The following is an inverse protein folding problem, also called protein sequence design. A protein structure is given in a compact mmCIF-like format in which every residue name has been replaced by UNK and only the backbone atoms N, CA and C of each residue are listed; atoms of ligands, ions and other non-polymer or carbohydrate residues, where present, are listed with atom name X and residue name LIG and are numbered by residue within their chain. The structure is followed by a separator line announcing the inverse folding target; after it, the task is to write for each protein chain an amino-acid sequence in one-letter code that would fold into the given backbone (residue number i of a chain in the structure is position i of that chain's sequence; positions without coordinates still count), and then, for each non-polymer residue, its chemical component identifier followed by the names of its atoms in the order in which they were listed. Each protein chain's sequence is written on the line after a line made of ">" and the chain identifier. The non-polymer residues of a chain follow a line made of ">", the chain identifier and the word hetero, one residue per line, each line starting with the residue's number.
data_IF_837405526210
#
_entry.id   IF_837405526210
#
_cell.length_a   1.000
_cell.length_b   1.000
_cell.length_c   1.000
_cell.angle_alpha   90.00
_cell.angle_beta   90.00
_cell.angle_gamma   90.00
#
_symmetry.space_group_name_H-M   'P 1'
#
loop_
_entity.id
_entity.type
_entity.pdbx_description
1 polymer ?
#
# COMPACT_ATOMS: atom_id res chain seq x y z
N UNK A 1 -25.97 72.82 23.93
CA UNK A 1 -24.75 71.89 24.38
C UNK A 1 -24.72 70.56 23.89
N UNK A 2 -23.81 70.36 23.46
CA UNK A 2 -23.22 68.79 22.64
C UNK A 2 -22.34 67.95 23.70
N UNK A 3 -22.68 66.64 23.75
CA UNK A 3 -22.24 65.75 22.85
C UNK A 3 -22.87 63.91 23.51
N UNK A 4 -23.27 63.36 22.55
CA UNK A 4 -22.89 62.30 22.00
C UNK A 4 -22.56 61.16 23.01
N UNK A 5 -23.08 59.45 22.83
CA UNK A 5 -22.99 58.77 21.59
C UNK A 5 -23.00 57.49 21.65
N UNK A 6 -23.06 56.91 20.30
CA UNK A 6 -23.26 55.53 19.50
C UNK A 6 -23.91 54.44 20.14
N UNK A 7 -24.16 53.83 19.02
CA UNK A 7 -23.67 52.09 18.55
C UNK A 7 -24.65 51.62 17.22
N UNK A 8 -24.12 51.36 15.83
CA UNK A 8 -24.28 50.30 14.83
C UNK A 8 -25.88 49.74 15.00
N UNK A 9 -26.34 49.16 13.65
CA UNK A 9 -25.23 48.52 12.37
C UNK A 9 -26.71 48.29 11.55
N UNK A 10 -25.85 47.59 10.32
CA UNK A 10 -26.30 46.56 8.97
C UNK A 10 -27.19 47.05 8.16
N UNK A 11 -26.84 47.46 6.82
CA UNK A 11 -26.96 46.92 5.86
C UNK A 11 -27.74 45.86 5.11
N UNK A 12 -28.20 46.19 3.97
CA UNK A 12 -29.17 45.46 2.90
C UNK A 12 -29.17 44.17 2.75
N UNK A 13 -30.82 43.87 2.31
CA UNK A 13 -30.44 42.75 1.27
C UNK A 13 -31.96 42.85 0.36
N UNK A 14 -32.10 43.40 -0.75
CA UNK A 14 -32.88 43.39 -1.74
C UNK A 14 -33.04 41.90 -2.38
N UNK A 15 -34.08 41.17 -2.46
CA UNK A 15 -34.52 39.68 -3.12
C UNK A 15 -34.67 39.47 -4.20
N UNK A 16 -34.41 38.92 -4.73
CA UNK A 16 -35.27 37.40 -6.03
C UNK A 16 -35.05 38.53 -7.28
N UNK A 17 -34.02 37.57 -8.22
CA UNK A 17 -34.92 36.65 -9.48
C UNK A 17 -33.47 36.21 -10.50
N UNK A 18 -34.56 35.52 -10.59
CA UNK A 18 -34.35 34.40 -11.92
C UNK A 18 -33.06 33.76 -12.67
N UNK A 19 -32.55 32.49 -12.80
CA UNK A 19 -33.25 31.43 -14.04
C UNK A 19 -32.10 31.76 -15.04
N UNK A 20 -31.76 30.54 -15.51
CA UNK A 20 -31.34 29.54 -16.30
C UNK A 20 -30.59 30.37 -17.66
N UNK A 21 -29.63 29.31 -18.20
CA UNK A 21 -29.27 28.86 -18.85
C UNK A 21 -28.41 29.71 -20.14
N UNK A 22 -26.96 29.52 -20.49
CA UNK A 22 -26.76 29.38 -21.80
C UNK A 22 -25.23 28.39 -21.90
N UNK A 23 -25.75 27.41 -22.58
CA UNK A 23 -24.49 26.90 -23.47
C UNK A 23 -23.47 27.68 -24.56
N UNK A 24 -22.76 27.58 -24.15
CA UNK A 24 -21.75 28.46 -25.01
C UNK A 24 -20.46 27.74 -25.58
N UNK A 25 -19.89 27.32 -26.34
CA UNK A 25 -19.04 26.59 -26.52
C UNK A 25 -17.67 27.82 -26.44
N UNK A 26 -17.01 26.96 -25.30
CA UNK A 26 -15.30 28.16 -24.70
C UNK A 26 -14.37 27.40 -24.74
N UNK A 27 -13.82 27.53 -25.86
CA UNK A 27 -11.72 26.79 -25.56
C UNK A 27 -11.38 27.61 -24.29
N UNK A 28 -11.26 27.31 -23.19
CA UNK A 28 -9.53 27.47 -22.79
C UNK A 28 -9.63 26.51 -21.03
N UNK A 29 -8.57 25.64 -21.10
CA UNK A 29 -7.86 25.27 -19.99
C UNK A 29 -8.31 24.46 -19.17
N UNK A 30 -8.07 23.26 -18.81
CA UNK A 30 -7.82 22.46 -17.73
C UNK A 30 -6.59 21.93 -18.12
N UNK A 31 -5.58 22.98 -18.06
CA UNK A 31 -4.07 22.72 -17.76
C UNK A 31 -4.19 22.37 -16.29
N UNK A 32 -4.50 20.78 -16.34
CA UNK A 32 -4.13 20.51 -14.68
C UNK A 32 -2.97 19.25 -14.95
N UNK A 33 -2.28 19.37 -15.94
CA UNK A 33 -1.28 18.72 -15.98
C UNK A 33 0.49 19.33 -15.36
N UNK A 34 0.08 19.58 -13.96
CA UNK A 34 1.30 19.40 -13.08
C UNK A 34 0.95 18.59 -12.09
N UNK A 35 1.44 17.34 -12.74
CA UNK A 35 1.15 16.50 -11.49
C UNK A 35 2.50 15.05 -12.20
N UNK A 36 3.83 15.25 -11.55
CA UNK A 36 5.08 14.59 -12.21
C UNK A 36 5.33 14.03 -13.65
N UNK A 37 5.85 14.99 -14.02
CA UNK A 37 6.71 14.58 -14.94
C UNK A 37 7.91 13.46 -14.82
N UNK A 38 8.19 12.99 -13.65
CA UNK A 38 9.22 12.38 -13.03
C UNK A 38 8.27 11.22 -12.01
N UNK A 39 7.13 10.64 -12.30
CA UNK A 39 6.84 9.60 -11.73
C UNK A 39 5.89 8.59 -12.94
N UNK A 40 6.43 7.37 -12.30
CA UNK A 40 6.16 6.15 -13.60
C UNK A 40 5.60 5.34 -12.29
N UNK A 41 4.18 4.78 -13.02
CA UNK A 41 3.68 3.36 -11.81
C UNK A 41 4.04 2.44 -13.03
N UNK A 42 4.63 1.31 -12.48
CA UNK A 42 4.99 -0.18 -12.58
C UNK A 42 3.86 -0.82 -12.07
N UNK A 43 2.92 -1.37 -12.97
CA UNK A 43 1.76 -1.86 -12.82
C UNK A 43 1.48 -3.36 -13.26
N UNK A 44 2.48 -4.31 -14.04
CA UNK A 44 2.29 -5.14 -14.80
C UNK A 44 3.93 -5.74 -13.79
N UNK A 45 3.86 -6.26 -12.68
CA UNK A 45 5.35 -6.90 -12.13
C UNK A 45 5.52 -8.45 -13.24
N UNK A 46 6.52 -8.63 -13.86
CA UNK A 46 6.79 -10.39 -13.92
C UNK A 46 6.55 -11.04 -12.36
N UNK A 47 5.73 -12.09 -12.07
CA UNK A 47 6.02 -12.95 -11.46
C UNK A 47 6.70 -13.89 -11.52
N UNK A 48 7.63 -14.66 -10.31
CA UNK A 48 8.81 -15.68 -10.78
C UNK A 48 8.31 -16.63 -9.34
N UNK A 49 8.19 -17.98 -9.18
CA UNK A 49 8.22 -18.75 -8.55
C UNK A 49 9.95 -19.90 -8.76
N UNK A 50 10.33 -19.44 -7.37
CA UNK A 50 11.76 -20.15 -7.12
C UNK A 50 11.42 -20.88 -5.35
N UNK A 51 12.17 -21.89 -5.45
CA UNK A 51 12.55 -22.36 -3.69
C UNK A 51 11.43 -22.15 -3.12
N UNK A 52 10.49 -22.46 -3.27
CA UNK A 52 9.34 -22.23 -2.62
C UNK A 52 8.88 -21.06 -2.16
N UNK A 53 8.97 -19.71 -2.73
CA UNK A 53 9.04 -18.31 -2.51
C UNK A 53 7.98 -18.00 -4.13
N UNK A 54 7.46 -16.93 -3.70
CA UNK A 54 6.79 -15.95 -5.14
C UNK A 54 7.27 -14.65 -5.11
N UNK A 55 7.90 -14.34 -6.78
CA UNK A 55 8.45 -12.98 -6.32
C UNK A 55 7.71 -12.24 -7.37
N UNK A 56 7.38 -10.81 -7.35
CA UNK A 56 7.13 -9.32 -7.97
C UNK A 56 8.29 -8.87 -8.48
N UNK A 57 8.14 -8.79 -9.60
CA UNK A 57 9.55 -8.34 -10.46
C UNK A 57 9.26 -7.17 -11.00
N UNK A 58 9.69 -6.24 -10.44
CA UNK A 58 9.25 -4.48 -10.88
C UNK A 58 10.24 -3.58 -11.99
N UNK A 59 10.57 -4.00 -12.78
CA UNK A 59 11.21 -3.77 -14.12
C UNK A 59 10.87 -2.05 -14.81
N UNK A 60 11.93 -1.51 -14.60
CA UNK A 60 12.10 -0.03 -15.87
C UNK A 60 12.88 -0.37 -16.90
N UNK A 61 12.04 -0.96 -17.97
CA UNK A 61 13.16 -1.36 -18.71
C UNK A 61 14.40 -2.54 -18.55
N UNK A 62 15.31 -2.64 -19.12
CA UNK A 62 16.46 -3.84 -18.42
C UNK A 62 16.82 -3.98 -16.96
N UNK A 63 16.09 -2.90 -16.33
CA UNK A 63 16.95 -2.85 -14.81
C UNK A 63 15.57 -2.98 -13.97
N UNK A 64 16.13 -3.72 -12.67
CA UNK A 64 15.30 -4.16 -11.19
C UNK A 64 15.01 -3.09 -10.86
N UNK A 65 13.92 -2.75 -10.37
CA UNK A 65 13.57 -1.51 -9.66
C UNK A 65 13.25 -1.95 -8.05
N UNK A 66 12.68 -2.87 -8.48
CA UNK A 66 12.34 -3.27 -7.00
C UNK A 66 11.67 -4.78 -6.89
N UNK A 67 12.26 -5.69 -5.95
CA UNK A 67 11.22 -6.83 -5.75
C UNK A 67 10.37 -7.35 -4.51
N UNK A 68 9.32 -7.72 -4.93
CA UNK A 68 8.53 -8.43 -3.54
C UNK A 68 8.14 -9.58 -3.48
N UNK A 69 8.36 -10.36 -2.54
CA UNK A 69 8.30 -11.51 -1.83
C UNK A 69 6.90 -11.80 -1.03
N UNK A 70 6.57 -13.07 -1.35
CA UNK A 70 6.25 -14.12 -0.42
C UNK A 70 6.96 -15.00 -0.49
N UNK A 71 7.64 -15.21 1.26
CA UNK A 71 8.60 -16.89 1.48
C UNK A 71 7.86 -17.62 2.50
N UNK A 72 7.13 -18.89 1.85
CA UNK A 72 6.63 -19.38 2.99
C UNK A 72 7.73 -20.39 3.83
N UNK A 73 8.13 -20.06 5.50
CA UNK A 73 9.04 -20.56 6.04
C UNK A 73 8.20 -21.93 6.38
N UNK A 74 7.68 -22.75 6.00
CA UNK A 74 7.31 -23.83 5.95
C UNK A 74 8.16 -24.67 7.33
N UNK A 75 7.22 -24.83 8.91
CA UNK A 75 7.92 -25.54 10.01
C UNK A 75 6.71 -26.39 9.40
N UNK A 76 6.79 -27.81 9.03
CA UNK A 76 5.81 -28.36 8.76
C UNK A 76 5.54 -29.48 9.73
N UNK A 77 4.10 -28.69 10.85
CA UNK A 77 3.55 -29.22 11.86
C UNK A 77 4.34 -28.64 12.89
N UNK A 78 4.07 -27.24 12.94
CA UNK A 78 3.64 -26.19 13.59
C UNK A 78 2.98 -24.96 13.35
N UNK A 79 2.28 -25.02 14.03
CA UNK A 79 0.62 -23.42 14.16
C UNK A 79 1.27 -22.83 15.40
N UNK A 80 1.18 -21.52 15.32
CA UNK A 80 1.49 -21.05 13.87
C UNK A 80 2.45 -21.21 13.13
N UNK A 81 2.36 -21.39 11.95
CA UNK A 81 3.39 -21.21 10.78
C UNK A 81 3.65 -19.73 10.49
N UNK A 82 5.13 -19.56 9.68
CA UNK A 82 5.37 -18.24 9.56
C UNK A 82 5.43 -17.88 8.25
N UNK A 83 5.41 -16.74 7.50
CA UNK A 83 5.47 -16.19 6.66
C UNK A 83 6.15 -15.16 6.78
N UNK A 84 6.95 -14.52 5.32
CA UNK A 84 8.01 -13.54 5.42
C UNK A 84 7.24 -12.77 3.93
N UNK A 85 7.21 -11.32 3.87
CA UNK A 85 7.07 -10.42 2.62
C UNK A 85 8.21 -9.67 2.98
N UNK A 86 9.45 -9.91 1.99
CA UNK A 86 10.70 -9.20 1.60
C UNK A 86 10.33 -7.92 0.57
N UNK A 87 10.59 -6.99 0.92
CA UNK A 87 10.63 -5.50 -0.13
C UNK A 87 12.11 -5.31 -0.35
N UNK A 88 12.75 -5.62 -1.73
CA UNK A 88 13.96 -5.16 -1.66
C UNK A 88 13.90 -3.91 -2.67
N UNK A 89 14.87 -2.75 -3.18
CA UNK A 89 15.45 -2.40 -3.71
C UNK A 89 15.88 -2.05 -4.20
N UNK A 90 16.71 -1.04 -5.65
CA UNK A 90 18.24 -0.87 -6.34
C UNK A 90 18.96 -0.42 -5.33
N UNK A 91 20.01 -0.44 -5.31
CA UNK A 91 20.85 0.53 -4.75
C UNK A 91 20.78 1.56 -4.60
N UNK A 92 20.53 2.54 -5.76
CA UNK A 92 20.46 4.64 -6.10
C UNK A 92 18.74 4.47 -5.73
N UNK A 93 17.82 4.12 -4.90
CA UNK A 93 17.03 3.71 -4.96
C UNK A 93 16.66 3.83 -3.25
N UNK A 94 15.18 4.35 -3.04
CA UNK A 94 14.97 4.31 -1.90
C UNK A 94 13.18 3.65 -1.24
N UNK A 95 13.24 2.78 -0.59
CA UNK A 95 11.75 2.30 -0.64
C UNK A 95 11.18 3.56 0.27
N UNK A 96 9.94 4.73 -0.16
CA UNK A 96 9.74 5.85 0.57
C UNK A 96 8.00 5.05 1.46
N UNK A 97 7.65 4.28 1.04
CA UNK A 97 6.23 3.54 1.41
C UNK A 97 5.67 2.48 0.67
N UNK A 98 5.26 1.53 1.61
CA UNK A 98 4.97 0.29 1.70
C UNK A 98 3.43 -0.03 2.17
N UNK A 99 2.56 -0.60 1.06
CA UNK A 99 1.66 -1.37 1.93
C UNK A 99 1.22 -2.58 1.41
N UNK A 100 0.70 -3.59 1.98
CA UNK A 100 0.05 -5.21 2.03
C UNK A 100 -1.17 -5.22 2.07
N UNK A 101 -1.83 -5.98 0.97
CA UNK A 101 -3.00 -6.41 1.62
C UNK A 101 -3.18 -7.92 1.35
N UNK A 102 -3.23 -8.74 2.77
CA UNK A 102 -3.77 -10.06 2.86
C UNK A 102 -5.07 -10.20 2.75
N UNK A 103 -5.36 -11.14 1.48
CA UNK A 103 -7.22 -11.77 1.45
C UNK A 103 -6.54 -12.91 1.38
N UNK A 104 -7.18 -13.75 1.78
CA UNK A 104 -7.62 -14.94 2.01
C UNK A 104 -9.03 -15.21 0.82
N UNK A 105 -8.74 -16.00 -0.07
CA UNK A 105 -9.52 -16.44 -0.71
C UNK A 105 -9.91 -18.09 -1.30
N UNK A 106 -10.87 -18.74 -1.42
CA UNK A 106 -12.04 -19.50 -1.00
C UNK A 106 -12.19 -20.17 0.02
N UNK A 107 -13.94 -20.21 0.71
CA UNK A 107 -14.58 -20.25 1.69
C UNK A 107 -13.84 -21.04 2.98
N UNK A 108 -12.59 -21.22 3.32
CA UNK A 108 -11.85 -21.88 4.17
C UNK A 108 -11.69 -21.50 5.58
N UNK A 109 -12.46 -20.21 5.31
CA UNK A 109 -12.30 -18.84 6.78
C UNK A 109 -11.41 -18.02 6.66
N UNK A 110 -11.66 -17.11 7.76
CA UNK A 110 -10.48 -16.20 7.43
C UNK A 110 -9.21 -15.91 8.34
N UNK A 111 -8.11 -16.63 8.22
CA UNK A 111 -6.91 -16.78 8.90
C UNK A 111 -6.95 -15.76 9.65
N UNK A 112 -6.08 -15.90 11.22
CA UNK A 112 -5.57 -14.80 12.03
C UNK A 112 -4.03 -13.95 11.61
N UNK A 113 -3.92 -13.28 11.50
CA UNK A 113 -2.45 -12.97 10.67
C UNK A 113 -1.66 -12.15 12.33
N UNK A 114 -0.72 -12.58 12.84
CA UNK A 114 0.18 -11.58 13.74
C UNK A 114 1.68 -10.90 13.28
N UNK A 115 1.51 -10.22 12.68
CA UNK A 115 2.49 -9.12 12.99
C UNK A 115 3.78 -9.43 13.75
N UNK A 116 4.82 -9.64 13.53
CA UNK A 116 6.35 -10.09 14.81
C UNK A 116 6.51 -8.48 14.50
N UNK A 117 7.46 -8.42 15.63
CA UNK A 117 8.30 -6.91 15.84
C UNK A 117 9.07 -7.40 14.69
N UNK A 118 8.73 -6.31 13.22
CA UNK A 118 10.25 -6.43 12.48
C UNK A 118 11.64 -6.17 13.07
N UNK A 119 12.79 -6.31 12.37
CA UNK A 119 14.31 -6.03 12.82
C UNK A 119 14.32 -4.64 12.24
N UNK A 120 15.13 -3.74 12.99
CA UNK A 120 15.91 -2.41 12.76
C UNK A 120 15.25 -1.80 13.67
N UNK A 121 15.84 -0.13 13.93
CA UNK A 121 14.98 0.78 14.46
C UNK A 121 15.70 2.03 14.18
N UNK A 122 15.22 3.04 14.71
CA UNK A 122 13.67 3.28 14.70
C UNK A 122 12.81 3.21 13.38
N UNK A 123 11.96 3.12 13.90
CA UNK A 123 10.57 2.65 13.09
C UNK A 123 9.41 3.76 12.64
N UNK A 124 9.12 3.98 12.07
CA UNK A 124 7.86 4.76 11.97
C UNK A 124 6.71 4.00 12.05
N UNK A 125 5.66 5.10 12.34
CA UNK A 125 4.37 4.16 13.06
C UNK A 125 3.66 2.43 11.62
N UNK A 126 4.12 1.60 12.30
CA UNK A 126 3.48 0.13 11.10
C UNK A 126 1.91 0.32 11.74
N UNK A 127 1.04 0.61 10.51
CA UNK A 127 -0.68 0.09 10.33
C UNK A 127 -0.38 -1.39 10.68
N UNK A 128 -1.20 -2.00 11.41
CA UNK A 128 -1.59 -3.10 11.05
C UNK A 128 -2.83 -3.36 11.44
N UNK A 129 -3.94 -3.44 10.60
CA UNK A 129 -5.35 -3.26 10.90
C UNK A 129 -5.92 -4.64 9.86
N UNK A 130 -7.76 -4.79 10.13
CA UNK A 130 -8.12 -4.77 9.26
C UNK A 130 -8.61 -3.68 8.09
N UNK A 131 -8.92 -4.40 6.83
CA UNK A 131 -9.14 -3.16 5.91
C UNK A 131 -10.74 -2.85 5.82
N UNK A 132 -10.96 -2.62 4.63
CA UNK A 132 -12.28 -1.83 4.73
C UNK A 132 -13.75 -3.07 3.88
N UNK A 133 -12.65 -4.48 3.48
CA UNK A 133 -13.43 -5.35 3.42
C UNK A 133 -13.37 -6.65 5.11
N UNK A 134 -13.79 -6.51 5.85
CA UNK A 134 -13.63 -7.64 6.77
C UNK A 134 -12.54 -8.79 6.77
N UNK A 135 -12.46 -9.08 5.69
CA UNK A 135 -11.27 -10.38 5.11
C UNK A 135 -10.39 -10.18 4.83
N UNK A 136 -9.89 -8.64 4.53
CA UNK A 136 -8.49 -8.08 4.23
C UNK A 136 -7.72 -7.92 5.62
N UNK A 137 -6.42 -7.89 5.65
CA UNK A 137 -5.41 -7.92 6.65
C UNK A 137 -4.41 -6.78 6.18
N UNK A 138 -4.41 -5.43 6.46
CA UNK A 138 -3.42 -4.17 5.89
C UNK A 138 -2.55 -4.22 6.72
N UNK A 139 -1.55 -4.43 6.47
CA UNK A 139 -0.01 -3.78 7.11
C UNK A 139 0.43 -2.56 6.04
N UNK A 140 0.51 -1.21 6.70
CA UNK A 140 0.79 -0.38 5.96
C UNK A 140 1.83 0.60 6.74
N UNK A 141 2.88 1.26 6.02
CA UNK A 141 4.17 1.75 6.37
C UNK A 141 3.77 2.98 5.21
N UNK A 142 3.47 4.27 5.95
CA UNK A 142 3.66 5.51 5.26
C UNK A 142 4.15 6.12 4.65
N UNK A 143 5.38 6.36 5.61
CA UNK A 143 6.94 6.49 5.86
C UNK A 143 7.46 6.02 6.11
N UNK A 144 8.76 5.08 5.39
CA UNK A 144 9.42 4.04 6.30
C UNK A 144 10.69 5.07 6.52
N UNK A 145 11.02 6.04 6.59
CA UNK A 145 11.94 6.89 6.78
C UNK A 145 13.55 5.95 6.43
N UNK A 146 14.24 6.06 7.52
CA UNK A 146 15.54 5.25 7.72
C UNK A 146 15.37 3.72 7.10
N UNK A 147 13.93 2.92 7.41
CA UNK A 147 14.00 1.76 7.06
C UNK A 147 14.06 1.58 5.75
N UNK A 148 14.04 2.43 4.85
CA UNK A 148 13.88 2.45 3.31
C UNK A 148 15.12 2.41 2.74
N UNK A 149 16.48 2.82 3.21
CA UNK A 149 17.42 2.73 2.47
C UNK A 149 17.73 1.07 2.30
N UNK A 150 17.35 0.29 2.80
CA UNK A 150 17.74 -1.12 2.42
C UNK A 150 16.54 -2.16 2.37
N UNK A 151 16.38 -3.50 2.39
CA UNK A 151 15.29 -4.27 2.05
C UNK A 151 14.02 -4.31 3.60
N UNK A 152 13.53 -3.97 3.34
CA UNK A 152 12.37 -4.15 4.46
C UNK A 152 11.65 -5.64 4.47
N UNK A 153 11.68 -6.50 5.56
CA UNK A 153 10.83 -7.57 5.96
C UNK A 153 9.97 -7.71 7.24
N UNK A 154 8.17 -7.86 6.58
CA UNK A 154 7.49 -8.22 7.46
C UNK A 154 7.70 -9.43 7.94
N UNK A 155 7.74 -10.20 9.43
CA UNK A 155 7.00 -11.71 9.35
C UNK A 155 5.85 -11.73 10.17
N UNK A 156 5.33 -12.62 9.92
CA UNK A 156 4.00 -12.85 9.82
C UNK A 156 3.36 -14.42 10.35
N UNK A 157 2.87 -14.35 11.54
CA UNK A 157 2.37 -15.92 12.37
C UNK A 157 1.03 -16.05 11.61
N UNK A 158 0.82 -17.02 10.91
CA UNK A 158 -0.64 -17.07 10.15
C UNK A 158 -1.14 -18.32 10.87
N UNK A 159 -2.42 -18.31 11.49
CA UNK A 159 -2.89 -19.25 12.21
C UNK A 159 -4.12 -19.58 11.48
N UNK A 160 -4.52 -20.59 10.08
CA UNK A 160 -5.62 -20.95 9.59
C UNK A 160 -7.14 -21.57 10.67
N UNK A 161 -8.21 -21.37 10.24
CA UNK A 161 -9.11 -21.52 10.43
C UNK A 161 -9.67 -22.72 10.48
N UNK A 162 -9.53 -23.20 9.09
CA UNK A 162 -9.94 -24.63 8.77
C UNK A 162 -8.47 -25.64 7.98
N UNK A 163 -8.80 -26.90 8.54
CA UNK A 163 -7.49 -27.94 8.22
C UNK A 163 -7.31 -27.62 6.26
N UNK A 164 -7.79 -27.31 5.56
CA UNK A 164 -8.32 -27.36 4.41
C UNK A 164 -6.98 -25.63 3.61
N UNK A 165 -5.99 -26.23 3.00
CA UNK A 165 -5.28 -24.79 2.27
C UNK A 165 -6.35 -23.97 1.88
N UNK A 166 -5.45 -22.97 1.50
CA UNK A 166 -6.38 -22.13 1.25
C UNK A 166 -5.04 -20.68 0.55
N UNK A 167 -5.82 -20.36 -0.84
CA UNK A 167 -5.15 -19.42 -1.75
C UNK A 167 -5.44 -17.95 -0.76
N UNK A 168 -3.80 -17.37 -0.73
CA UNK A 168 -3.70 -16.15 -0.33
C UNK A 168 -3.07 -15.16 -1.54
N UNK A 169 -4.29 -13.83 -1.87
CA UNK A 169 -3.71 -13.25 -2.85
C UNK A 169 -2.98 -11.98 -2.02
N UNK A 170 -1.96 -11.56 -2.06
CA UNK A 170 -1.32 -10.34 -1.76
C UNK A 170 -1.05 -9.00 -2.92
N UNK A 171 -1.97 -7.83 -2.35
CA UNK A 171 -2.04 -6.76 -3.24
C UNK A 171 -0.55 -6.02 -2.23
N UNK A 172 -0.24 -5.34 -3.27
CA UNK A 172 0.80 -4.82 -3.01
C UNK A 172 1.06 -3.56 -3.73
N UNK A 173 1.07 -2.55 -2.78
CA UNK A 173 1.56 -1.15 -3.25
C UNK A 173 2.67 -0.42 -2.69
N UNK A 174 3.52 -0.03 -3.55
CA UNK A 174 5.07 0.90 -2.76
C UNK A 174 5.21 1.96 -3.55
N UNK A 175 5.81 2.70 -3.51
CA UNK A 175 6.45 3.88 -3.49
C UNK A 175 8.16 4.31 -3.58
N UNK A 176 8.70 3.85 -4.62
CA UNK A 176 10.73 3.47 -4.54
C UNK A 176 10.81 5.19 -5.10
N UNK A 177 11.46 5.51 -4.69
CA UNK A 177 12.30 7.21 -5.31
C UNK A 177 13.81 7.00 -5.35
N UNK A 178 14.30 7.33 -6.68
CA UNK A 178 15.46 7.26 -7.04
C UNK A 178 16.46 8.66 -6.42
N UNK A 179 17.75 8.09 -5.80
CA UNK A 179 18.68 9.15 -5.43
C UNK A 179 19.44 9.58 -6.43
N UNK A 180 19.22 10.82 -6.70
CA UNK A 180 19.82 11.30 -7.84
C UNK A 180 19.29 12.75 -7.93
N UNK A 181 20.04 13.72 -8.60
CA UNK A 181 19.38 15.02 -8.91
C UNK A 181 18.60 15.25 -10.16
N UNK A 182 17.80 14.14 -10.65
CA UNK A 182 16.21 13.85 -11.19
C UNK A 182 15.72 12.90 -10.71
N UNK A 183 15.54 13.21 -9.58
CA UNK A 183 15.49 11.80 -8.67
C UNK A 183 13.71 11.71 -9.64
N UNK A 184 13.40 10.06 -9.93
CA UNK A 184 12.53 9.65 -10.09
C UNK A 184 11.58 8.65 -9.44
N UNK A 185 10.15 9.14 -9.11
CA UNK A 185 9.32 8.93 -8.22
C UNK A 185 9.17 7.34 -9.35
N UNK A 186 8.52 6.12 -7.99
CA UNK A 186 8.21 4.39 -8.67
C UNK A 186 7.20 4.47 -7.86
N UNK A 187 5.82 4.28 -8.81
CA UNK A 187 4.33 3.80 -8.24
C UNK A 187 4.62 2.27 -8.42
N UNK A 188 4.67 1.62 -6.97
CA UNK A 188 4.83 0.05 -7.11
C UNK A 188 3.23 -0.67 -7.03
N UNK A 189 2.88 -1.40 -8.13
CA UNK A 189 1.60 -1.73 -8.14
C UNK A 189 1.77 -3.30 -8.69
N UNK A 190 0.98 -4.44 -7.77
CA UNK A 190 1.49 -6.02 -8.06
C UNK A 190 0.08 -6.58 -7.42
N UNK A 191 0.04 -7.67 -7.63
CA UNK A 191 -0.34 -8.63 -6.81
C UNK A 191 0.30 -10.16 -7.22
N UNK A 192 0.40 -10.84 -5.98
CA UNK A 192 0.76 -12.59 -6.48
C UNK A 192 -0.13 -13.34 -5.69
N UNK A 193 -0.85 -14.73 -6.02
CA UNK A 193 -1.58 -15.33 -5.13
C UNK A 193 -0.47 -16.77 -5.01
N UNK A 194 -0.47 -17.42 -3.47
CA UNK A 194 -0.11 -18.76 -3.40
C UNK A 194 -1.02 -18.95 -2.55
N UNK A 195 -0.88 -20.53 -2.32
CA UNK A 195 -1.43 -21.68 -1.79
C UNK A 195 -0.76 -21.56 -0.44
N UNK A 196 -1.24 -21.57 0.79
CA UNK A 196 -1.24 -21.86 2.17
C UNK A 196 -1.52 -23.12 2.67
N UNK A 197 -1.44 -23.22 4.03
CA UNK A 197 -1.44 -24.64 4.55
C UNK A 197 -2.65 -24.49 5.72
N UNK A 198 -3.97 -25.05 5.58
CA UNK A 198 -4.53 -25.07 6.52
C UNK A 198 -4.23 -25.86 8.17
N UNK A 199 -5.13 -25.70 9.51
CA UNK A 199 -4.47 -26.03 10.26
C UNK A 199 -4.21 -27.96 10.18
N UNK A 200 -3.44 -28.08 10.57
CA UNK A 200 -3.11 -29.28 10.59
C UNK A 200 -3.32 -30.28 11.96
N UNK A 201 -4.47 -31.37 12.16
CA UNK A 201 -4.86 -31.49 13.74
C UNK A 201 -3.28 -32.69 13.69
N UNK A 202 -2.54 -32.32 14.69
CA UNK A 202 -1.65 -33.23 15.14
C UNK A 202 -2.37 -34.13 15.59
N UNK A 203 -2.69 -35.79 15.33
CA UNK A 203 -3.54 -36.70 15.99
C UNK A 203 -2.15 -37.16 17.32
#
# INVERSE_FOLDING_TARGET
>A
MVPSARSRRSIRTTSRRRLLAATGAGLATALAGCGDLRTRTLDRPETVEEDGQTHLHFDDGDRRTATISLVDRWDAGRLPYAIRLPAWHAADTYLERLRYELRPLGGAGTPEFSLTRPGGYPWEPIEFARGDDPEVTVIAVPELGVQGRGSVAFDLLVEPRNDEAFELRLDVAATVESSGVLGRTYELEGNLVRTLPGYDRFD
#
